data_IF_778546986645
#
_entry.id   IF_778546986645
#
_cell.length_a   1.000
_cell.length_b   1.000
_cell.length_c   1.000
_cell.angle_alpha   90.00
_cell.angle_beta   90.00
_cell.angle_gamma   90.00
#
_symmetry.space_group_name_H-M   'P 1'
#
loop_
_entity.id
_entity.type
_entity.pdbx_description
1 polymer ?
#
# COMPACT_ATOMS: atom_id res chain seq x y z
N UNK A 1 -2.11 6.21 57.81
CA UNK A 1 -2.17 5.32 56.70
C UNK A 1 -2.79 5.11 55.19
N UNK A 2 -3.13 6.69 54.91
CA UNK A 2 -3.46 7.04 53.69
C UNK A 2 -2.47 7.71 52.63
N UNK A 3 -1.30 8.32 53.29
CA UNK A 3 0.03 8.37 52.23
C UNK A 3 0.54 7.07 52.11
N UNK A 4 0.67 6.22 51.90
CA UNK A 4 1.06 4.98 51.07
C UNK A 4 1.08 3.99 49.89
N UNK A 5 -0.23 4.44 50.32
CA UNK A 5 -1.39 3.34 48.84
C UNK A 5 -1.00 4.08 47.56
N UNK A 6 -0.75 5.88 47.56
CA UNK A 6 -0.35 6.49 46.41
C UNK A 6 0.95 6.04 45.70
N UNK A 7 2.21 6.26 47.12
CA UNK A 7 3.44 5.77 46.64
C UNK A 7 3.53 4.33 45.98
N UNK A 8 3.05 3.31 46.37
CA UNK A 8 3.06 2.19 46.15
C UNK A 8 2.16 1.78 44.51
N UNK A 9 1.22 2.84 44.47
CA UNK A 9 0.67 2.68 43.13
C UNK A 9 1.38 3.35 41.91
N UNK A 10 2.03 4.69 42.61
CA UNK A 10 2.78 5.27 41.35
C UNK A 10 3.88 4.54 41.01
N UNK A 11 4.68 3.55 41.85
CA UNK A 11 6.25 2.77 42.28
C UNK A 11 5.47 1.55 41.23
N UNK A 12 4.07 1.21 40.92
CA UNK A 12 3.87 0.27 40.31
C UNK A 12 3.22 0.64 39.08
N UNK A 13 3.24 1.58 38.44
CA UNK A 13 3.18 2.04 37.18
C UNK A 13 3.97 2.73 36.81
N UNK A 14 5.20 3.19 37.19
CA UNK A 14 6.23 3.95 36.57
C UNK A 14 7.02 2.92 36.26
N UNK A 15 7.09 1.90 36.44
CA UNK A 15 8.00 0.87 35.43
C UNK A 15 6.81 0.59 34.14
N UNK A 16 5.47 0.31 34.34
CA UNK A 16 4.31 0.16 33.24
C UNK A 16 4.80 1.07 32.01
N UNK A 17 4.69 2.45 32.80
CA UNK A 17 4.62 3.54 32.32
C UNK A 17 6.27 4.15 31.35
N UNK A 18 6.83 3.57 32.16
CA UNK A 18 8.29 3.69 30.99
C UNK A 18 8.61 2.85 30.39
N UNK A 19 8.01 1.29 30.39
CA UNK A 19 7.53 0.43 29.68
C UNK A 19 7.25 0.76 28.30
N UNK A 20 6.08 0.85 28.59
CA UNK A 20 4.90 1.62 27.53
C UNK A 20 5.41 2.11 26.53
N UNK A 21 6.30 3.77 27.08
CA UNK A 21 7.15 4.78 26.36
C UNK A 21 8.27 3.99 25.55
N UNK A 22 9.14 3.11 25.94
CA UNK A 22 10.14 2.31 25.66
C UNK A 22 9.68 1.35 24.17
N UNK A 23 8.77 0.76 24.53
CA UNK A 23 8.04 -0.15 23.69
C UNK A 23 7.37 0.41 22.49
N UNK A 24 6.43 1.68 22.41
CA UNK A 24 5.99 2.69 21.76
C UNK A 24 7.14 3.51 20.86
N UNK A 25 7.95 4.18 21.43
CA UNK A 25 9.23 4.51 21.25
C UNK A 25 10.10 3.09 19.54
N UNK A 26 10.57 2.08 20.78
CA UNK A 26 11.24 1.73 19.57
C UNK A 26 9.70 1.09 18.42
N UNK A 27 8.97 0.41 18.52
CA UNK A 27 8.16 0.42 17.72
C UNK A 27 8.00 1.56 16.71
N UNK A 28 7.56 2.95 17.04
CA UNK A 28 7.72 3.91 15.92
C UNK A 28 9.34 4.14 15.25
N UNK A 29 10.12 4.13 15.97
CA UNK A 29 11.30 4.60 15.16
C UNK A 29 12.22 3.39 15.24
N UNK A 30 12.11 2.02 15.66
CA UNK A 30 12.93 0.76 14.70
C UNK A 30 12.59 -0.31 13.64
N UNK A 31 11.08 -0.85 14.68
CA UNK A 31 10.34 -1.57 14.18
C UNK A 31 9.20 -1.06 12.63
N UNK A 32 8.70 -0.28 12.54
CA UNK A 32 8.21 0.50 11.80
C UNK A 32 8.89 0.46 10.52
N UNK A 33 10.52 1.50 10.94
CA UNK A 33 10.81 1.43 9.33
C UNK A 33 12.20 0.39 8.95
N UNK A 34 11.56 -0.97 9.50
CA UNK A 34 12.23 -2.50 9.12
C UNK A 34 12.34 -2.63 8.01
N UNK A 35 13.57 -2.78 7.21
CA UNK A 35 13.56 -3.63 6.02
C UNK A 35 14.30 -4.94 6.06
N UNK A 36 13.02 -5.90 6.01
CA UNK A 36 13.72 -7.26 5.96
C UNK A 36 14.54 -7.84 4.50
N UNK A 37 15.47 -8.47 4.80
CA UNK A 37 15.56 -9.21 3.85
C UNK A 37 14.77 -10.45 2.96
N UNK A 38 14.40 -10.51 1.50
CA UNK A 38 13.73 -11.26 1.15
C UNK A 38 14.11 -11.41 -0.02
N UNK A 39 13.53 -12.94 0.02
CA UNK A 39 13.63 -13.63 -1.71
C UNK A 39 12.97 -13.35 -2.58
N UNK A 40 13.30 -12.63 -3.62
CA UNK A 40 12.52 -12.72 -4.98
C UNK A 40 12.59 -13.70 -6.01
N UNK A 41 11.30 -13.68 -5.99
CA UNK A 41 10.76 -15.32 -7.50
C UNK A 41 11.84 -14.19 -8.84
N UNK A 42 12.26 -15.52 -9.04
CA UNK A 42 13.02 -15.43 -10.31
C UNK A 42 12.21 -15.51 -11.54
N UNK A 43 10.82 -16.31 -11.65
CA UNK A 43 10.33 -16.27 -12.71
C UNK A 43 10.00 -14.64 -13.47
N UNK A 44 10.31 -14.35 -14.74
CA UNK A 44 9.93 -13.71 -14.94
C UNK A 44 8.40 -13.19 -16.02
N UNK A 45 7.65 -14.33 -15.39
CA UNK A 45 6.57 -14.27 -16.43
C UNK A 45 5.52 -13.77 -14.85
N UNK A 46 6.20 -13.67 -13.58
CA UNK A 46 5.30 -13.47 -12.76
C UNK A 46 5.33 -12.16 -12.23
N UNK A 47 4.46 -11.24 -11.79
CA UNK A 47 4.28 -9.80 -11.23
C UNK A 47 4.36 -10.55 -9.58
N UNK A 48 5.44 -9.69 -8.69
CA UNK A 48 5.35 -9.75 -7.60
C UNK A 48 4.73 -8.85 -6.76
N UNK A 49 3.84 -8.34 -4.82
CA UNK A 49 3.24 -7.54 -4.80
C UNK A 49 4.61 -5.74 -4.98
N UNK A 50 3.58 -5.35 -4.87
CA UNK A 50 4.51 -3.51 -5.11
C UNK A 50 4.32 -3.31 -3.17
N UNK A 51 3.83 -3.97 -2.74
CA UNK A 51 3.57 -3.56 -0.96
C UNK A 51 4.00 -4.61 0.10
N UNK A 52 4.30 -4.14 1.35
CA UNK A 52 3.39 -5.37 1.89
C UNK A 52 2.06 -5.16 2.48
N UNK A 53 1.24 -5.61 2.89
CA UNK A 53 -0.34 -5.31 3.39
C UNK A 53 -1.27 -6.78 2.63
N UNK A 54 -2.77 -6.28 3.39
CA UNK A 54 -3.68 -7.30 2.63
C UNK A 54 -4.66 -6.51 1.56
N UNK A 55 -4.98 -7.72 0.51
CA UNK A 55 -5.59 -7.29 -0.64
C UNK A 55 -6.77 -6.52 -0.21
N UNK A 56 -7.69 -5.72 -0.34
CA UNK A 56 -8.66 -5.19 -0.18
C UNK A 56 -9.74 -5.21 -1.42
N UNK A 57 -9.39 -4.90 -2.40
CA UNK A 57 -9.79 -5.22 -3.89
C UNK A 57 -9.23 -5.65 -5.18
N UNK A 58 -9.92 -6.75 -5.89
CA UNK A 58 -9.42 -6.61 -7.06
C UNK A 58 -10.83 -7.03 -8.04
N UNK A 59 -10.43 -5.72 -9.02
CA UNK A 59 -11.50 -5.54 -9.95
C UNK A 59 -11.50 -5.53 -11.17
N UNK A 60 -11.84 -5.97 -12.21
CA UNK A 60 -11.86 -5.48 -13.88
C UNK A 60 -11.57 -4.10 -13.94
N UNK A 61 -10.96 -3.50 -14.71
CA UNK A 61 -11.52 -2.50 -15.42
C UNK A 61 -11.62 -2.38 -16.64
N UNK A 62 -12.73 -1.83 -17.16
CA UNK A 62 -13.42 -1.75 -18.63
C UNK A 62 -13.87 -0.76 -19.15
N UNK A 63 -13.43 -0.38 -20.24
CA UNK A 63 -12.86 1.09 -21.13
C UNK A 63 -13.14 2.28 -20.13
N UNK A 64 -11.50 2.04 -19.39
CA UNK A 64 -11.68 2.55 -18.04
C UNK A 64 -12.25 3.23 -16.68
N UNK A 65 -13.51 2.50 -16.60
CA UNK A 65 -14.06 2.66 -15.57
C UNK A 65 -13.97 0.96 -14.66
N UNK A 66 -14.29 1.44 -13.22
CA UNK A 66 -14.36 0.65 -12.42
C UNK A 66 -15.52 0.39 -11.42
N UNK A 67 -16.17 -0.71 -11.25
CA UNK A 67 -18.07 -1.15 -11.03
C UNK A 67 -17.88 -1.75 -9.97
N UNK A 68 -17.69 -1.16 -8.29
CA UNK A 68 -18.06 -1.82 -7.34
C UNK A 68 -19.20 -2.72 -6.94
N UNK A 69 -19.10 -4.07 -6.91
CA UNK A 69 -20.17 -4.70 -6.75
C UNK A 69 -20.62 -4.34 -5.26
N UNK A 70 -19.97 -4.32 -4.40
CA UNK A 70 -20.74 -3.83 -3.03
C UNK A 70 -21.89 -2.81 -3.22
N UNK A 71 -21.69 -1.51 -3.72
CA UNK A 71 -22.03 -0.68 -3.85
C UNK A 71 -22.57 0.07 -5.05
N UNK A 72 -22.21 -0.40 -5.95
CA UNK A 72 -22.59 0.30 -7.36
C UNK A 72 -21.65 1.42 -7.82
N UNK A 73 -20.74 1.98 -7.47
CA UNK A 73 -19.94 3.02 -7.21
C UNK A 73 -18.89 2.90 -8.58
N UNK A 74 -18.84 3.76 -9.53
CA UNK A 74 -18.14 4.06 -10.76
C UNK A 74 -17.01 5.12 -10.33
N UNK A 75 -15.63 4.98 -10.98
CA UNK A 75 -15.11 5.20 -10.40
C UNK A 75 -14.19 5.12 -12.13
N UNK A 76 -13.43 6.01 -12.69
CA UNK A 76 -12.78 6.23 -13.96
C UNK A 76 -11.56 5.48 -13.28
N UNK A 77 -10.41 5.00 -13.88
CA UNK A 77 -9.06 5.22 -14.07
C UNK A 77 -8.19 6.16 -13.85
N UNK A 78 -8.99 7.00 -15.06
CA UNK A 78 -8.06 8.32 -14.94
C UNK A 78 -8.42 9.35 -13.50
N UNK A 79 -8.94 9.07 -13.23
CA UNK A 79 -9.26 9.45 -11.12
C UNK A 79 -8.56 9.21 -10.35
N UNK A 80 -8.64 7.96 -10.70
CA UNK A 80 -7.87 6.86 -9.99
C UNK A 80 -5.82 7.20 -10.10
N UNK A 81 -5.56 7.32 -11.45
CA UNK A 81 -3.88 7.57 -11.38
C UNK A 81 -3.83 9.03 -11.87
N UNK A 82 -4.79 9.56 -11.64
CA UNK A 82 -4.57 11.37 -12.05
C UNK A 82 -3.61 11.45 -13.45
N UNK A 83 -4.01 10.79 -14.32
CA UNK A 83 -3.00 10.75 -15.91
C UNK A 83 -3.73 9.99 -16.77
N UNK A 84 -3.73 10.35 -18.36
CA UNK A 84 -4.28 10.64 -19.08
C UNK A 84 -5.03 9.10 -20.02
N UNK A 85 -4.63 7.89 -19.07
CA UNK A 85 -4.85 7.18 -19.55
C UNK A 85 -6.54 6.61 -19.70
N UNK A 86 -7.10 6.86 -20.59
CA UNK A 86 -8.31 7.00 -20.87
C UNK A 86 -8.71 5.42 -21.57
N UNK A 87 -9.89 4.67 -21.22
CA UNK A 87 -10.01 3.61 -22.30
C UNK A 87 -9.14 2.15 -21.68
N UNK A 88 -8.25 2.33 -20.55
CA UNK A 88 -7.60 1.37 -20.33
C UNK A 88 -8.80 0.24 -19.82
N UNK A 89 -8.15 -0.98 -19.99
CA UNK A 89 -8.50 -2.39 -19.86
C UNK A 89 -7.75 -3.41 -19.30
N UNK A 90 -7.85 -4.22 -18.28
CA UNK A 90 -7.15 -4.86 -17.36
C UNK A 90 -7.82 -4.75 -16.10
N UNK A 91 -7.19 -4.59 -14.94
CA UNK A 91 -7.18 -5.13 -13.83
C UNK A 91 -6.34 -4.06 -12.39
N UNK A 92 -7.02 -3.93 -11.62
CA UNK A 92 -6.94 -2.37 -10.08
C UNK A 92 -6.82 -3.96 -8.84
N UNK A 93 -5.57 -4.03 -8.39
CA UNK A 93 -5.70 -4.79 -7.07
C UNK A 93 -5.17 -3.13 -6.25
N UNK A 94 -6.01 -3.50 -4.81
CA UNK A 94 -5.68 -2.58 -3.85
C UNK A 94 -5.19 -3.38 -2.81
N UNK A 95 -4.12 -2.72 -1.88
CA UNK A 95 -3.09 -3.49 -0.71
C UNK A 95 -3.23 -2.26 0.20
N UNK A 96 -3.70 -2.49 1.32
CA UNK A 96 -3.91 -1.12 2.09
C UNK A 96 -2.39 -2.78 3.46
N UNK A 97 -1.50 -1.05 3.81
CA UNK A 97 -0.05 -1.74 4.53
C UNK A 97 -1.16 -1.24 6.07
N UNK A 98 -0.88 -1.78 6.84
CA UNK A 98 -0.76 -1.40 8.14
C UNK A 98 0.76 -1.07 8.76
N UNK A 99 0.39 -0.32 10.31
CA UNK A 99 1.45 -0.05 10.92
C UNK A 99 2.33 -0.94 11.22
N UNK A 100 1.55 -2.60 10.79
CA UNK A 100 2.63 -3.44 11.76
C UNK A 100 2.86 -4.21 10.02
N UNK A 101 3.03 -3.75 9.08
CA UNK A 101 3.64 -4.11 7.58
C UNK A 101 4.64 -3.00 7.39
N UNK A 102 5.79 -3.42 6.52
CA UNK A 102 6.96 -2.75 5.90
C UNK A 102 6.12 -1.62 5.04
N UNK A 103 6.73 -0.64 5.44
CA UNK A 103 6.63 0.40 3.98
C UNK A 103 7.71 0.63 3.03
N UNK A 104 8.15 -0.37 2.67
CA UNK A 104 9.06 -0.11 1.43
C UNK A 104 8.34 -0.66 0.56
N UNK A 105 7.67 0.50 -0.59
CA UNK A 105 7.36 -0.35 -2.13
C UNK A 105 8.70 -1.02 -2.57
N UNK A 106 8.19 -1.88 -3.45
CA UNK A 106 9.10 -2.94 -4.64
C UNK A 106 8.54 -2.84 -6.06
N UNK A 107 9.29 -2.40 -7.02
CA UNK A 107 9.32 -2.84 -8.32
C UNK A 107 8.45 -4.06 -8.55
N UNK A 108 7.06 -4.33 -8.40
CA UNK A 108 6.23 -5.73 -9.02
C UNK A 108 6.64 -6.22 -10.44
N UNK A 109 7.69 -6.07 -11.45
CA UNK A 109 7.84 -5.96 -12.38
C UNK A 109 9.85 -5.90 -12.72
N UNK A 110 10.29 -6.25 -13.81
CA UNK A 110 11.34 -5.42 -14.48
C UNK A 110 10.96 -4.71 -15.37
N UNK A 111 11.75 -3.46 -15.47
CA UNK A 111 11.53 -2.90 -16.57
C UNK A 111 11.96 -1.25 -16.36
N UNK A 112 12.04 0.19 -17.00
CA UNK A 112 11.77 1.33 -17.12
C UNK A 112 11.22 1.86 -16.19
N UNK A 113 11.45 2.65 -15.44
CA UNK A 113 10.32 3.37 -14.38
C UNK A 113 10.24 4.59 -14.66
N UNK A 114 9.06 5.12 -14.59
CA UNK A 114 9.06 6.97 -14.43
C UNK A 114 7.94 6.78 -13.70
N UNK A 115 7.91 8.59 -13.11
CA UNK A 115 6.44 9.67 -12.21
C UNK A 115 6.09 9.47 -13.42
N UNK A 116 4.83 9.52 -13.20
CA UNK A 116 3.58 9.86 -13.88
C UNK A 116 3.06 11.04 -13.74
N UNK A 117 3.01 11.24 -12.08
CA UNK A 117 2.10 12.28 -11.73
C UNK A 117 2.37 12.29 -10.40
N UNK A 118 2.94 13.08 -9.57
CA UNK A 118 2.85 13.80 -7.93
C UNK A 118 1.76 15.00 -7.89
N UNK A 119 1.12 14.72 -6.58
CA UNK A 119 0.16 15.66 -5.83
C UNK A 119 0.49 15.83 -4.36
N UNK A 120 0.87 16.62 -3.98
CA UNK A 120 1.24 16.90 -2.80
C UNK A 120 0.03 17.49 -1.74
N UNK A 121 -0.18 17.66 -0.55
CA UNK A 121 -1.74 18.22 -0.21
C UNK A 121 -1.00 18.74 1.38
N UNK A 122 -1.15 19.92 1.79
CA UNK A 122 -1.19 20.33 3.13
C UNK A 122 -1.74 18.86 4.17
N UNK A 123 -2.71 18.84 4.18
CA UNK A 123 -3.74 18.27 5.31
C UNK A 123 -4.22 17.01 4.03
N UNK A 124 -4.10 15.26 4.48
CA UNK A 124 -4.71 14.31 3.98
C UNK A 124 -5.87 13.65 4.83
N UNK A 125 -6.66 12.94 4.55
CA UNK A 125 -8.24 12.39 4.96
C UNK A 125 -7.45 11.11 5.59
N UNK A 126 -8.32 11.06 6.91
CA UNK A 126 -7.84 9.42 7.43
C UNK A 126 -8.41 8.47 6.03
N UNK A 127 -7.36 7.53 6.22
CA UNK A 127 -7.97 6.34 5.12
C UNK A 127 -8.99 5.63 5.65
N UNK A 128 -8.82 4.97 7.32
CA UNK A 128 -9.89 4.29 8.00
C UNK A 128 -10.27 5.37 9.34
N UNK A 129 -11.20 4.98 9.77
CA UNK A 129 -11.99 5.51 11.23
C UNK A 129 -10.88 4.32 12.50
N UNK A 130 -11.13 4.76 13.64
CA UNK A 130 -10.73 3.68 14.66
C UNK A 130 -11.07 2.70 14.77
N UNK A 131 -12.35 2.89 14.58
CA UNK A 131 -12.87 1.37 14.77
C UNK A 131 -12.56 0.22 13.87
N UNK A 132 -12.97 1.11 12.29
CA UNK A 132 -12.52 0.12 11.06
C UNK A 132 -10.60 -0.07 11.31
N UNK A 133 -10.17 1.04 12.03
CA UNK A 133 -8.60 0.58 12.27
C UNK A 133 -8.29 -1.01 12.82
N UNK A 134 -9.07 -0.71 14.19
CA UNK A 134 -9.59 -2.52 15.23
C UNK A 134 -10.12 -3.46 14.70
N UNK A 135 -11.00 -3.11 13.97
CA UNK A 135 -12.10 -4.18 12.53
C UNK A 135 -10.14 -5.17 11.93
N UNK A 136 -9.83 -4.03 11.11
CA UNK A 136 -9.10 -4.94 10.27
C UNK A 136 -7.82 -4.89 10.93
N UNK A 137 -7.24 -4.23 11.74
CA UNK A 137 -5.53 -4.79 12.16
C UNK A 137 -6.14 -5.73 13.20
N UNK A 138 -6.57 -5.63 14.38
CA UNK A 138 -6.87 -6.57 15.35
C UNK A 138 -7.88 -8.28 14.89
N UNK A 139 -9.00 -7.80 14.44
CA UNK A 139 -10.05 -8.42 13.70
C UNK A 139 -10.20 -9.02 13.15
N UNK A 140 -9.01 -8.51 11.92
CA UNK A 140 -8.86 -9.25 10.45
C UNK A 140 -10.24 -9.59 9.60
N UNK A 141 -10.91 -8.64 9.74
CA UNK A 141 -12.28 -8.28 9.26
C UNK A 141 -12.41 -7.35 7.79
N UNK A 142 -12.72 -7.45 6.80
CA UNK A 142 -12.74 -7.16 5.25
C UNK A 142 -13.08 -5.57 5.97
N UNK A 143 -12.77 -4.62 5.05
CA UNK A 143 -13.15 -3.26 5.10
C UNK A 143 -12.82 -2.92 3.43
N UNK A 144 -14.13 -2.27 2.84
CA UNK A 144 -14.46 -1.78 1.64
C UNK A 144 -13.70 -0.01 1.70
N UNK A 145 -12.84 0.05 0.83
CA UNK A 145 -11.68 1.27 1.02
C UNK A 145 -11.33 1.58 -0.47
N UNK A 146 -12.79 0.97 -1.32
CA UNK A 146 -12.80 1.47 -2.99
C UNK A 146 -13.62 2.92 -2.63
N UNK A 147 -13.36 3.69 -3.36
CA UNK A 147 -14.54 5.05 -3.91
C UNK A 147 -14.55 6.21 -2.45
N UNK A 148 -13.43 5.53 -1.64
CA UNK A 148 -13.68 6.61 -0.42
C UNK A 148 -12.80 8.03 -0.59
N UNK A 149 -13.39 9.03 -0.13
CA UNK A 149 -13.08 10.54 -0.24
C UNK A 149 -11.18 10.75 -0.40
N UNK A 150 -10.60 9.70 -0.09
CA UNK A 150 -9.14 9.54 0.14
C UNK A 150 -8.35 9.48 -1.02
N UNK A 151 -9.14 8.75 -1.72
CA UNK A 151 -8.73 8.32 -3.48
C UNK A 151 -8.39 9.53 -4.50
N UNK A 152 -9.19 10.85 -3.81
CA UNK A 152 -9.48 12.00 -4.18
C UNK A 152 -8.64 13.05 -3.56
N UNK A 153 -8.51 12.71 -2.82
CA UNK A 153 -8.11 14.23 -1.59
C UNK A 153 -6.67 14.72 -1.43
N UNK A 154 -5.87 12.91 -0.60
CA UNK A 154 -4.69 12.86 -0.20
C UNK A 154 -3.47 13.18 -1.01
N UNK A 155 -2.40 13.14 -0.81
CA UNK A 155 -0.95 12.93 -1.24
C UNK A 155 -0.70 11.59 -1.70
N UNK A 156 -0.49 11.86 -3.19
CA UNK A 156 -0.44 10.77 -4.13
C UNK A 156 0.77 10.51 -5.37
N UNK A 157 1.30 9.25 -5.50
CA UNK A 157 2.66 9.32 -6.05
C UNK A 157 2.18 8.07 -7.14
N UNK A 158 1.88 8.52 -8.23
CA UNK A 158 2.07 7.37 -9.57
C UNK A 158 2.48 7.29 -10.45
N UNK A 159 3.42 5.97 -10.47
CA UNK A 159 4.56 5.38 -10.76
C UNK A 159 3.80 4.57 -12.06
N UNK A 160 4.36 4.20 -13.32
CA UNK A 160 4.80 3.33 -14.11
C UNK A 160 6.05 2.31 -14.14
N UNK A 161 6.06 1.57 -14.09
CA UNK A 161 7.50 0.34 -14.91
C UNK A 161 6.75 -0.27 -15.93
N UNK A 162 7.57 -0.49 -16.79
CA UNK A 162 7.35 -0.90 -18.51
C UNK A 162 8.42 -1.45 -18.71
N UNK A 163 7.74 -3.11 -19.64
CA UNK A 163 8.94 -3.55 -20.39
C UNK A 163 7.97 -4.36 -21.91
N UNK A 164 8.98 -4.94 -22.31
CA UNK A 164 8.53 -5.58 -24.00
C UNK A 164 7.59 -6.07 -23.71
N UNK A 165 6.99 -6.77 -22.48
CA UNK A 165 5.77 -7.34 -22.22
C UNK A 165 4.76 -7.07 -21.84
N UNK A 166 5.16 -6.12 -20.80
CA UNK A 166 3.49 -5.56 -19.59
C UNK A 166 3.72 -4.26 -19.15
N UNK A 167 2.60 -3.57 -19.07
CA UNK A 167 3.08 -2.52 -18.06
C UNK A 167 2.53 -2.74 -16.79
N UNK A 168 3.40 -1.85 -15.44
CA UNK A 168 2.70 -1.80 -14.41
C UNK A 168 2.11 -0.40 -13.69
N UNK A 169 1.51 -0.04 -13.42
CA UNK A 169 1.37 1.10 -12.85
C UNK A 169 0.48 1.33 -11.69
N UNK A 170 2.02 1.80 -10.43
CA UNK A 170 1.38 1.37 -9.21
C UNK A 170 0.88 3.23 -8.98
N UNK A 171 0.23 2.82 -7.76
CA UNK A 171 -0.33 3.94 -6.97
C UNK A 171 0.20 4.16 -5.96
N UNK A 172 0.88 5.02 -5.07
CA UNK A 172 0.61 4.96 -3.66
C UNK A 172 -0.02 6.26 -3.29
N UNK A 173 -1.14 5.97 -2.27
CA UNK A 173 -1.83 7.14 -1.04
C UNK A 173 -1.61 6.92 -0.06
N UNK A 174 -1.44 8.31 0.16
CA UNK A 174 -0.68 8.87 2.16
C UNK A 174 -2.18 8.49 2.54
N UNK A 175 -1.73 8.36 4.01
CA UNK A 175 -2.86 8.91 4.99
C UNK A 175 -2.65 10.03 5.40
N UNK A 176 -3.78 10.32 6.36
CA UNK A 176 -3.23 12.00 7.35
C UNK A 176 -2.42 12.25 7.77
N UNK A 177 -1.37 11.62 8.83
CA UNK A 177 -0.31 11.75 8.90
C UNK A 177 0.69 11.49 8.08
N UNK A 178 0.87 11.15 6.88
CA UNK A 178 1.73 10.93 6.09
C UNK A 178 2.31 12.56 5.52
N UNK A 179 3.52 13.15 5.57
CA UNK A 179 3.91 14.03 4.90
C UNK A 179 4.87 13.87 3.65
N UNK A 180 5.47 13.16 3.70
CA UNK A 180 5.88 12.65 2.46
C UNK A 180 6.21 10.75 1.84
N UNK A 181 6.03 10.97 0.69
CA UNK A 181 6.39 9.73 -0.06
C UNK A 181 7.54 10.10 -0.71
N UNK A 182 8.71 8.80 -0.25
CA UNK A 182 10.12 8.91 -0.90
C UNK A 182 10.61 8.30 -2.41
N UNK A 183 10.94 8.71 -2.87
CA UNK A 183 11.01 7.82 -4.14
C UNK A 183 12.67 7.92 -4.11
N UNK A 184 13.27 6.13 -5.07
CA UNK A 184 14.82 5.67 -4.90
C UNK A 184 15.14 5.71 -5.99
N UNK A 185 14.46 5.91 -6.72
CA UNK A 185 14.92 5.88 -8.56
C UNK A 185 15.17 7.19 -9.13
N UNK A 186 15.81 7.27 -10.73
CA UNK A 186 15.67 8.60 -11.41
C UNK A 186 14.75 8.20 -12.67
N UNK A 187 14.22 9.56 -13.12
CA UNK A 187 13.25 9.22 -14.45
C UNK A 187 14.22 8.20 -15.30
N UNK A 188 13.28 7.05 -15.90
CA UNK A 188 13.71 6.38 -17.11
C UNK A 188 14.89 5.33 -16.51
N UNK A 189 14.75 5.19 -15.45
CA UNK A 189 16.32 4.36 -14.55
C UNK A 189 15.36 2.80 -14.92
N UNK A 190 16.76 1.98 -15.44
CA UNK A 190 16.00 0.81 -15.22
C UNK A 190 16.08 -0.30 -14.23
N UNK A 191 14.50 -0.69 -13.81
CA UNK A 191 14.84 -1.23 -12.02
C UNK A 191 14.38 -2.77 -12.43
N UNK A 192 15.20 -3.53 -11.06
CA UNK A 192 14.96 -4.54 -11.28
C UNK A 192 13.47 -5.63 -10.12
N UNK A 193 13.25 -6.26 -10.72
CA UNK A 193 11.85 -6.99 -10.01
C UNK A 193 12.65 -7.30 -8.60
N UNK A 194 11.29 -6.80 -7.96
CA UNK A 194 11.48 -6.53 -6.39
C UNK A 194 12.88 -5.60 -5.72
N UNK A 195 12.95 -4.79 -6.52
CA UNK A 195 14.04 -3.84 -6.64
C UNK A 195 13.22 -2.27 -5.65
N UNK A 196 13.76 -1.69 -4.19
CA UNK A 196 13.18 -0.83 -3.67
C UNK A 196 13.12 0.52 -4.50
N UNK A 197 11.64 1.11 -4.50
CA UNK A 197 10.95 1.98 -5.57
C UNK A 197 11.13 3.25 -4.90
N UNK A 198 9.99 3.17 -3.89
CA UNK A 198 9.89 3.70 -2.96
C UNK A 198 9.44 3.98 -1.27
N UNK A 199 9.44 4.47 -0.25
CA UNK A 199 9.04 4.42 0.92
C UNK A 199 7.72 5.57 1.22
N UNK A 200 6.45 4.55 1.98
CA UNK A 200 5.53 5.75 2.66
C UNK A 200 5.37 5.70 4.03
N UNK A 201 5.39 7.15 4.76
CA UNK A 201 5.49 6.68 6.16
C UNK A 201 4.17 6.93 7.06
N UNK A 202 4.14 6.03 7.16
CA UNK A 202 2.80 5.54 8.02
C UNK A 202 1.25 5.19 6.89
N UNK A 203 1.03 4.46 7.80
CA UNK A 203 -0.53 3.44 7.37
C UNK A 203 -0.85 3.97 5.81
N UNK A 204 -0.73 3.36 5.08
CA UNK A 204 -1.17 3.69 3.68
C UNK A 204 -1.82 2.93 2.28
N UNK A 205 -2.24 2.77 1.28
CA UNK A 205 -2.65 1.92 0.50
C UNK A 205 -1.70 1.61 -1.19
N UNK A 206 -1.14 0.82 -1.36
CA UNK A 206 -0.84 1.00 -2.71
C UNK A 206 -1.55 -0.14 -3.76
N UNK A 207 -1.69 0.91 -4.73
CA UNK A 207 -2.71 0.47 -5.66
C UNK A 207 -1.78 -0.05 -6.86
N UNK A 208 -2.00 -1.35 -7.29
CA UNK A 208 -1.51 -1.59 -8.58
C UNK A 208 -2.35 -1.67 -9.64
N UNK A 209 -2.14 -1.18 -10.68
CA UNK A 209 -3.13 -0.81 -12.10
C UNK A 209 -2.56 -1.78 -13.29
N UNK A 210 -2.65 -2.77 -13.69
CA UNK A 210 -2.37 -3.56 -15.06
C UNK A 210 -3.05 -3.35 -16.07
N UNK A 211 -2.67 -2.96 -17.14
CA UNK A 211 -3.25 -2.11 -18.37
C UNK A 211 -3.31 -3.50 -19.06
N UNK A 212 -3.60 -5.05 -18.58
CA UNK A 212 -3.41 -6.31 -19.76
C UNK A 212 -4.67 -6.92 -18.69
N UNK A 213 -4.72 -7.43 -20.42
CA UNK A 213 -5.92 -9.03 -19.68
C UNK A 213 -5.74 -10.30 -19.29
N UNK A 214 -5.13 -10.59 -20.06
CA UNK A 214 -4.21 -11.80 -20.35
C UNK A 214 -3.31 -12.29 -18.78
N UNK A 215 -4.26 -12.28 -17.54
CA UNK A 215 -3.94 -11.88 -16.30
C UNK A 215 -4.45 -13.07 -15.24
N UNK A 216 -3.37 -14.03 -14.93
CA UNK A 216 -4.11 -14.89 -14.03
C UNK A 216 -3.78 -14.93 -12.20
N UNK A 217 -3.96 -13.97 -11.68
CA UNK A 217 -4.42 -14.00 -10.15
C UNK A 217 -4.37 -14.81 -8.88
N UNK A 218 -3.14 -14.98 -8.62
CA UNK A 218 -2.60 -15.70 -7.69
C UNK A 218 -3.04 -15.39 -6.00
N UNK A 219 -3.69 -14.23 -6.41
CA UNK A 219 -4.37 -13.59 -4.65
C UNK A 219 -5.65 -13.28 -4.51
N UNK A 220 -5.94 -13.21 -3.16
CA UNK A 220 -7.50 -13.23 -3.34
C UNK A 220 -7.71 -11.87 -2.44
N UNK A 221 -8.59 -11.28 -2.74
CA UNK A 221 -9.17 -10.11 -1.29
C UNK A 221 -9.05 -10.80 0.32
N UNK A 222 -8.80 -10.36 1.13
CA UNK A 222 -8.62 -10.70 2.62
C UNK A 222 -6.98 -11.60 2.48
N UNK A 223 -6.11 -11.36 1.96
CA UNK A 223 -5.13 -11.95 1.99
C UNK A 223 -3.95 -11.44 2.35
N UNK A 224 -3.12 -12.07 2.67
CA UNK A 224 -1.56 -10.71 3.72
C UNK A 224 -0.89 -11.02 2.15
N UNK A 225 -0.07 -10.28 1.65
CA UNK A 225 0.82 -10.10 0.91
C UNK A 225 2.60 -9.51 1.31
N UNK A 226 3.02 -9.69 0.73
CA UNK A 226 4.58 -9.42 1.08
C UNK A 226 5.62 -8.82 -0.07
N UNK A 227 6.12 -7.15 -0.28
CA UNK A 227 6.61 -6.74 -1.23
C UNK A 227 7.90 -7.43 -1.69
N UNK A 228 7.68 -7.50 -2.79
CA UNK A 228 8.66 -8.07 -3.81
C UNK A 228 8.64 -9.86 -3.44
N UNK A 229 7.94 -10.50 -2.79
CA UNK A 229 7.95 -12.21 -2.73
C UNK A 229 6.84 -12.38 -2.90
N UNK A 230 5.79 -11.75 -2.71
CA UNK A 230 4.50 -12.62 -2.83
C UNK A 230 4.07 -12.61 -4.26
N UNK A 231 3.94 -13.45 -5.17
CA UNK A 231 3.16 -13.63 -6.44
C UNK A 231 2.06 -12.78 -6.37
N UNK A 232 1.59 -12.00 -6.92
CA UNK A 232 -0.17 -11.76 -6.96
C UNK A 232 -0.46 -12.10 -8.54
N UNK A 233 0.23 -12.19 -9.49
CA UNK A 233 -0.47 -12.51 -10.87
C UNK A 233 0.66 -13.40 -11.52
N UNK A 234 0.51 -14.40 -12.41
CA UNK A 234 1.17 -14.69 -13.70
C UNK A 234 0.63 -14.04 -14.95
N UNK A 235 1.56 -13.45 -15.76
CA UNK A 235 1.62 -13.01 -16.98
C UNK A 235 1.03 -14.39 -18.02
N UNK A 236 -0.52 -14.07 -18.87
CA UNK A 236 -0.45 -15.58 -19.85
C UNK A 236 0.56 -15.90 -20.90
N UNK A 237 0.84 -16.39 -21.96
CA UNK A 237 1.48 -16.95 -22.89
C UNK A 237 0.44 -15.68 -24.14
#
# INVERSE_FOLDING_TARGET
MKAELWQIAVFAWFPILVGGYAWMWWFRNIYFFRDPQRHIPEDDNVIVSPADGRVMYLYPVKGGEIESEKNGEKIRITELTKTPIADAQGWLLGIYLTPFDVHFNRAPIEGDIRTLYYHRTGMNLPMVDLWEYINFTLFKRAINLFAAPFHLENERMTMQIQNSRITCIIILIADKFVNKISRFFQELQNVQKGQKISFIERGSQTDLFIPHEGISFKVKPGEQVYAGTTIIATIGE
#
